data_IF_633207291326
#
_entry.id   IF_633207291326
#
_cell.length_a   1.000
_cell.length_b   1.000
_cell.length_c   1.000
_cell.angle_alpha   90.00
_cell.angle_beta   90.00
_cell.angle_gamma   90.00
#
_symmetry.space_group_name_H-M   'P 1'
#
loop_
_entity.id
_entity.type
_entity.pdbx_description
1 polymer ?
#
# COMPACT_ATOMS: atom_id res chain seq x y z
N UNK A 1 1.08 15.44 -7.38
CA UNK A 1 1.05 13.97 -7.32
C UNK A 1 -0.49 14.10 -7.04
N UNK A 2 -2.04 13.36 -8.02
CA UNK A 2 -2.83 13.32 -6.85
C UNK A 2 -2.70 12.90 -5.92
N UNK A 3 -3.28 13.14 -4.55
CA UNK A 3 -3.39 12.59 -3.15
C UNK A 3 -4.90 11.67 -3.73
N UNK A 4 -4.36 10.48 -3.64
CA UNK A 4 -5.07 8.96 -3.89
C UNK A 4 -5.31 8.89 -2.62
N UNK A 5 -6.83 9.29 -2.43
CA UNK A 5 -7.45 9.15 -1.02
C UNK A 5 -7.10 7.35 -0.94
N UNK A 6 -6.13 7.07 -0.23
CA UNK A 6 -6.31 5.47 0.04
C UNK A 6 -6.91 5.15 1.55
N UNK A 7 -7.65 4.14 1.90
CA UNK A 7 -8.50 3.75 2.70
C UNK A 7 -7.85 2.65 3.17
N UNK A 8 -8.51 1.63 4.21
CA UNK A 8 -8.13 0.47 4.81
C UNK A 8 -9.04 -0.29 3.73
N UNK A 9 -8.37 -1.66 3.46
CA UNK A 9 -9.42 -2.60 2.61
C UNK A 9 -8.74 -1.79 1.15
N UNK A 10 -8.14 -0.94 0.29
CA UNK A 10 -7.68 -0.70 -1.00
C UNK A 10 -6.09 -1.62 -1.27
N UNK A 11 -5.91 -2.04 -2.04
CA UNK A 11 -5.06 -2.39 -2.87
C UNK A 11 -4.17 -1.54 -3.36
N UNK A 12 -2.74 -1.87 -2.91
CA UNK A 12 -1.76 -0.90 -3.49
C UNK A 12 -1.02 -1.80 -4.38
N UNK A 13 -0.28 -1.41 -5.38
CA UNK A 13 1.00 -2.23 -5.90
C UNK A 13 2.14 -1.15 -5.61
N UNK A 14 3.30 -1.64 -4.83
CA UNK A 14 4.20 -0.86 -4.64
C UNK A 14 5.87 -1.66 -5.46
N UNK A 15 6.82 -0.91 -5.32
CA UNK A 15 8.36 -1.90 -5.68
C UNK A 15 8.82 -1.53 -3.91
N UNK A 16 9.00 -2.39 -3.15
CA UNK A 16 9.30 -2.60 -1.75
C UNK A 16 11.28 -2.75 -2.33
N UNK A 17 11.68 -1.57 -1.66
CA UNK A 17 13.22 -1.49 -1.34
C UNK A 17 13.62 -2.03 -0.20
N UNK A 18 13.06 -3.51 -0.27
CA UNK A 18 13.82 -4.31 0.55
C UNK A 18 14.96 -5.18 -0.27
N UNK A 19 15.95 -5.65 0.80
CA UNK A 19 17.56 -6.18 0.35
C UNK A 19 17.54 -7.33 -1.11
N UNK A 20 16.34 -7.39 -1.16
CA UNK A 20 16.31 -9.02 -2.17
C UNK A 20 15.43 -8.68 -3.76
N UNK A 21 14.69 -7.63 -3.53
CA UNK A 21 13.67 -7.69 -4.68
C UNK A 21 13.01 -6.25 -5.22
N UNK A 22 13.29 -5.92 -6.54
CA UNK A 22 12.97 -4.73 -7.44
C UNK A 22 11.34 -5.49 -7.86
N UNK A 23 10.56 -6.63 -6.96
CA UNK A 23 9.41 -7.25 -7.80
C UNK A 23 8.35 -6.09 -7.37
N UNK A 24 7.48 -5.47 -8.26
CA UNK A 24 6.09 -5.00 -7.87
C UNK A 24 5.35 -5.92 -7.33
N UNK A 25 4.78 -5.58 -5.92
CA UNK A 25 3.71 -6.75 -5.37
C UNK A 25 2.33 -5.67 -4.81
N UNK A 26 1.68 -6.97 -5.45
CA UNK A 26 0.33 -6.07 -4.80
C UNK A 26 -0.40 -6.31 -3.37
N UNK A 27 -0.86 -5.55 -2.37
CA UNK A 27 -1.31 -5.65 -1.12
C UNK A 27 -2.41 -4.99 -0.70
N UNK A 28 -2.77 -5.51 0.51
CA UNK A 28 -4.33 -4.71 0.62
C UNK A 28 -3.73 -4.05 2.07
N UNK A 29 -4.30 -2.42 1.99
CA UNK A 29 -3.76 -2.00 2.90
C UNK A 29 -4.45 -2.06 4.33
N UNK A 30 -3.56 -2.45 5.51
CA UNK A 30 -4.32 -3.23 6.77
C UNK A 30 -4.54 -1.79 7.76
N UNK A 31 -3.76 -0.85 7.22
CA UNK A 31 -3.67 0.37 8.22
C UNK A 31 -2.69 1.42 7.53
N UNK A 32 -2.97 2.31 8.56
CA UNK A 32 -1.70 3.41 8.61
C UNK A 32 -0.60 3.74 9.84
N UNK A 33 0.55 4.15 9.45
CA UNK A 33 1.59 4.41 10.36
C UNK A 33 1.08 5.74 10.92
N UNK A 34 1.85 5.75 11.98
CA UNK A 34 2.06 7.20 13.26
C UNK A 34 1.79 8.66 11.83
N UNK A 35 2.89 8.05 10.83
CA UNK A 35 3.32 9.49 9.62
C UNK A 35 2.51 9.54 8.46
N UNK A 36 0.88 8.60 8.58
CA UNK A 36 -0.04 8.53 7.43
C UNK A 36 0.82 7.83 6.30
N UNK A 37 1.70 6.63 6.19
CA UNK A 37 2.15 6.09 5.33
C UNK A 37 1.14 4.67 5.64
N UNK A 38 0.84 4.37 4.01
CA UNK A 38 0.18 2.98 4.40
C UNK A 38 0.64 1.87 4.62
N UNK A 39 0.30 0.96 6.02
CA UNK A 39 0.99 -0.59 6.12
C UNK A 39 -0.21 -1.43 6.01
N UNK A 40 0.79 -2.85 4.74
CA UNK A 40 0.55 -4.21 4.36
C UNK A 40 0.73 -5.01 5.12
N UNK A 41 0.04 -6.45 4.85
CA UNK A 41 0.88 -7.66 4.80
C UNK A 41 2.10 -7.85 4.13
N UNK A 42 3.52 -7.99 4.48
CA UNK A 42 4.33 -8.48 3.48
C UNK A 42 5.21 -9.22 3.81
N UNK A 43 6.08 -9.53 3.23
CA UNK A 43 7.50 -10.17 3.81
C UNK A 43 7.41 -10.53 5.05
N UNK A 44 6.91 -11.61 5.75
CA UNK A 44 6.35 -11.79 7.04
C UNK A 44 5.83 -10.82 7.98
N UNK A 45 5.83 -9.50 7.70
CA UNK A 45 5.59 -8.83 8.46
C UNK A 45 3.80 -8.56 8.72
N UNK A 46 3.08 -8.12 9.89
CA UNK A 46 1.77 -7.74 9.99
C UNK A 46 1.86 -6.11 9.09
N UNK A 47 2.22 -5.41 9.45
CA UNK A 47 2.55 -4.04 9.48
C UNK A 47 3.72 -3.89 8.74
N UNK A 48 3.66 -4.07 7.73
CA UNK A 48 4.73 -3.43 6.61
C UNK A 48 4.55 -2.03 5.87
N UNK A 49 4.85 -0.69 6.59
CA UNK A 49 4.96 0.56 6.25
C UNK A 49 5.39 0.47 4.50
N UNK A 50 4.65 1.11 4.08
CA UNK A 50 4.62 1.34 1.99
C UNK A 50 4.96 2.93 1.97
N UNK A 51 6.05 3.27 1.62
CA UNK A 51 5.82 4.94 1.18
C UNK A 51 4.95 5.50 0.22
N UNK A 52 4.89 6.52 0.00
CA UNK A 52 4.09 6.97 -0.57
C UNK A 52 4.88 6.85 -2.49
N UNK A 53 6.00 6.84 -2.64
CA UNK A 53 6.66 7.07 -4.04
C UNK A 53 7.27 5.69 -4.02
N UNK A 54 6.95 4.71 -3.61
CA UNK A 54 7.03 3.22 -3.53
C UNK A 54 5.80 2.52 -4.39
N UNK A 55 4.67 3.60 -4.10
CA UNK A 55 3.41 3.00 -4.77
C UNK A 55 3.35 3.61 -6.09
N UNK A 56 3.04 2.51 -7.21
CA UNK A 56 3.30 2.96 -8.55
C UNK A 56 1.34 2.36 -8.70
N UNK A 57 0.48 1.80 -8.00
CA UNK A 57 -0.83 1.93 -8.33
C UNK A 57 -1.65 1.55 -7.11
N UNK A 58 -3.16 1.97 -7.20
CA UNK A 58 -4.36 1.69 -6.45
C UNK A 58 -4.89 1.38 -6.82
N UNK A 59 -5.62 0.15 -6.72
CA UNK A 59 -6.89 -0.52 -6.62
C UNK A 59 -8.04 -0.05 -5.66
N UNK A 60 -9.20 0.99 -5.74
CA UNK A 60 -9.90 1.51 -4.55
C UNK A 60 -10.71 -0.20 -4.46
N UNK A 61 -10.85 -0.26 -3.66
CA UNK A 61 -12.10 -1.66 -3.41
C UNK A 61 -13.22 -0.87 -3.54
N UNK A 62 -13.96 -2.07 -4.42
CA UNK A 62 -15.25 -1.23 -4.79
C UNK A 62 -16.90 -0.43 -3.85
N UNK A 63 -16.07 -0.68 -2.37
CA UNK A 63 -17.40 -0.07 -1.16
C UNK A 63 -17.43 1.18 -1.21
N UNK A 64 -18.39 1.88 -2.81
CA UNK A 64 -18.44 3.07 -2.36
C UNK A 64 -18.93 4.10 -4.38
N UNK A 65 -19.43 3.27 -4.95
CA UNK A 65 -20.02 4.08 -6.03
C UNK A 65 -21.61 4.22 -5.35
N UNK A 66 -21.84 4.71 -5.37
CA UNK A 66 -23.24 5.61 -4.73
C UNK A 66 -23.84 5.20 -6.35
#
# INVERSE_FOLDING_TARGET
MRRVNLNIGDRITFKAATRDSYKKITRVVTGFWSNGCPTVRAHGWSDFVVRWNEISAVLPTEKGRP
#
